data_IF_139443749784
#
_entry.id   IF_139443749784
#
_cell.length_a   1.000
_cell.length_b   1.000
_cell.length_c   1.000
_cell.angle_alpha   90.00
_cell.angle_beta   90.00
_cell.angle_gamma   90.00
#
_symmetry.space_group_name_H-M   'P 1'
#
loop_
_entity.id
_entity.type
_entity.pdbx_description
1 polymer ?
#
# COMPACT_ATOMS: atom_id res chain seq x y z
N UNK A 1 -0.80 46.92 -27.14
CA UNK A 1 0.05 47.92 -26.41
C UNK A 1 0.51 46.87 -25.48
N UNK A 2 1.71 46.97 -25.05
CA UNK A 2 3.17 46.24 -24.58
C UNK A 2 2.90 46.69 -23.26
N UNK A 3 2.91 45.50 -22.23
CA UNK A 3 3.43 46.55 -20.66
C UNK A 3 4.64 45.64 -20.30
N UNK A 4 5.59 46.17 -21.22
CA UNK A 4 7.20 45.62 -21.00
C UNK A 4 7.72 47.02 -20.09
N UNK A 5 7.45 47.60 -19.58
CA UNK A 5 7.95 48.83 -19.25
C UNK A 5 8.33 49.01 -17.43
N UNK A 6 8.69 47.96 -16.66
CA UNK A 6 9.30 47.90 -15.73
C UNK A 6 10.53 47.41 -14.73
N UNK A 7 11.15 48.01 -15.55
CA UNK A 7 12.63 47.82 -15.08
C UNK A 7 13.69 49.10 -15.68
N UNK A 8 13.65 50.17 -15.55
CA UNK A 8 14.31 51.58 -15.83
C UNK A 8 14.56 52.00 -14.66
N UNK A 9 15.59 51.99 -13.93
CA UNK A 9 16.13 52.50 -12.73
C UNK A 9 17.34 52.12 -11.84
N UNK A 10 17.69 50.69 -11.94
CA UNK A 10 18.41 49.85 -11.41
C UNK A 10 19.94 50.66 -11.76
N UNK A 11 20.48 51.26 -11.18
CA UNK A 11 22.32 51.54 -11.08
C UNK A 11 23.12 50.23 -11.00
N UNK A 12 23.70 49.57 -11.68
CA UNK A 12 25.30 48.08 -11.28
C UNK A 12 26.21 49.10 -11.04
N UNK A 13 26.66 49.08 -9.62
CA UNK A 13 27.92 48.76 -9.09
C UNK A 13 28.60 47.61 -9.41
N UNK A 14 29.62 48.33 -10.25
CA UNK A 14 30.49 46.65 -10.40
C UNK A 14 31.54 46.80 -9.14
N UNK A 15 31.72 45.52 -8.22
CA UNK A 15 32.47 45.56 -7.32
C UNK A 15 34.21 45.22 -7.93
N UNK A 16 34.42 46.36 -7.43
CA UNK A 16 36.13 46.53 -7.74
C UNK A 16 36.82 45.23 -7.65
N UNK A 17 37.99 44.78 -8.95
CA UNK A 17 38.35 43.24 -8.60
C UNK A 17 39.46 43.33 -7.30
N UNK A 18 39.46 42.89 -6.23
CA UNK A 18 40.83 42.45 -5.70
C UNK A 18 41.58 41.18 -6.09
N UNK A 19 42.67 42.07 -6.28
CA UNK A 19 43.70 40.89 -6.59
C UNK A 19 44.34 40.18 -5.44
N UNK A 20 45.07 39.04 -6.16
CA UNK A 20 45.08 38.04 -4.64
C UNK A 20 46.35 37.67 -3.89
N UNK A 21 46.24 37.92 -2.67
CA UNK A 21 47.38 37.61 -1.91
C UNK A 21 48.07 35.96 -2.54
N UNK A 22 49.31 36.37 -2.43
CA UNK A 22 50.01 35.11 -2.42
C UNK A 22 50.16 34.36 -1.15
N UNK A 23 49.88 33.41 -0.85
CA UNK A 23 50.18 32.16 0.45
C UNK A 23 50.40 30.81 0.08
N UNK A 24 51.86 30.66 -0.55
CA UNK A 24 52.04 29.10 -0.59
C UNK A 24 52.69 28.98 0.87
N UNK A 25 51.59 28.10 1.62
CA UNK A 25 52.38 27.31 2.56
C UNK A 25 52.08 25.70 1.99
N UNK A 26 53.27 24.88 2.08
CA UNK A 26 53.05 23.44 1.57
C UNK A 26 52.70 22.01 2.30
N UNK A 27 52.41 21.76 2.44
CA UNK A 27 52.12 20.38 3.78
C UNK A 27 53.16 19.59 3.87
N UNK A 28 53.32 19.67 5.30
CA UNK A 28 54.04 18.92 5.62
C UNK A 28 53.26 16.97 5.50
N UNK A 29 54.62 16.72 5.11
CA UNK A 29 54.99 14.85 4.82
C UNK A 29 54.81 14.27 6.28
N UNK A 30 54.27 13.16 6.43
CA UNK A 30 54.72 11.96 6.72
C UNK A 30 55.05 11.41 8.35
N UNK A 31 54.18 11.38 9.51
CA UNK A 31 54.83 10.95 10.55
C UNK A 31 53.98 9.95 10.80
N UNK A 32 54.19 8.45 11.11
CA UNK A 32 53.70 7.34 11.46
C UNK A 32 53.87 7.61 13.04
N UNK A 33 52.58 7.11 13.52
CA UNK A 33 52.70 6.87 15.00
C UNK A 33 51.39 6.19 15.19
N UNK A 34 51.40 4.81 15.14
CA UNK A 34 50.77 3.74 15.58
C UNK A 34 50.65 4.20 17.38
N UNK A 35 49.44 3.69 17.71
CA UNK A 35 49.42 3.39 19.34
C UNK A 35 48.16 2.10 19.05
N UNK A 36 48.71 1.11 19.78
CA UNK A 36 48.17 -0.37 19.82
C UNK A 36 47.01 -0.48 20.90
N UNK A 37 46.25 -1.58 20.54
CA UNK A 37 45.18 -1.49 21.91
C UNK A 37 43.66 -1.05 21.47
N UNK A 38 42.55 -2.02 22.42
CA UNK A 38 42.44 -3.63 21.91
C UNK A 38 40.73 -3.57 21.95
N UNK A 39 40.63 -4.10 21.09
CA UNK A 39 38.84 -5.28 20.92
C UNK A 39 38.01 -4.85 21.30
N UNK A 40 37.13 -3.56 20.20
CA UNK A 40 35.61 -4.11 20.18
C UNK A 40 35.24 -4.71 18.86
N UNK A 41 35.33 -6.07 19.08
CA UNK A 41 34.80 -6.82 17.98
C UNK A 41 33.22 -6.18 17.66
N UNK A 42 33.28 -4.62 17.07
CA UNK A 42 31.92 -4.96 16.24
C UNK A 42 31.64 -6.13 15.32
N UNK A 43 30.23 -6.71 15.72
CA UNK A 43 30.23 -8.28 14.62
C UNK A 43 30.48 -7.62 13.63
N UNK A 44 31.21 -8.39 12.53
CA UNK A 44 31.51 -7.49 11.06
C UNK A 44 30.91 -8.78 10.36
N UNK A 45 29.29 -9.51 10.40
CA UNK A 45 28.83 -10.07 9.77
C UNK A 45 27.54 -9.47 8.92
N UNK A 46 27.76 -8.50 8.23
CA UNK A 46 26.50 -7.96 7.18
C UNK A 46 27.70 -6.53 6.12
N UNK A 47 28.36 -6.64 5.96
CA UNK A 47 29.09 -5.29 5.44
C UNK A 47 29.74 -6.19 4.05
N UNK A 48 29.10 -7.11 3.33
CA UNK A 48 29.31 -7.44 2.25
C UNK A 48 28.68 -6.58 1.33
N UNK A 49 29.39 -5.19 1.31
CA UNK A 49 28.45 -3.96 0.24
C UNK A 49 29.10 -3.98 -1.28
N UNK A 50 28.27 -5.35 -2.39
CA UNK A 50 28.20 -4.21 -2.75
C UNK A 50 26.91 -3.19 -3.17
N UNK A 51 27.57 -2.07 -3.33
CA UNK A 51 26.59 -1.13 -3.10
C UNK A 51 26.20 -0.42 -4.61
N UNK A 52 25.28 -1.35 -5.35
CA UNK A 52 24.49 -1.32 -6.32
C UNK A 52 23.84 -0.20 -5.94
N UNK A 53 23.65 0.59 -7.31
CA UNK A 53 22.88 1.74 -7.57
C UNK A 53 21.23 2.05 -7.06
N UNK A 54 20.76 0.41 -6.62
CA UNK A 54 19.27 0.56 -6.11
C UNK A 54 19.44 -0.01 -4.89
N UNK A 55 21.05 -0.35 -4.03
CA UNK A 55 20.84 -1.19 -2.93
C UNK A 55 20.34 -0.99 -1.35
N UNK A 56 19.45 -1.70 -0.82
CA UNK A 56 18.05 -1.55 0.00
C UNK A 56 16.80 -1.06 -0.47
N UNK A 57 16.93 -0.92 -2.12
CA UNK A 57 15.49 -0.48 -2.31
C UNK A 57 14.65 -2.33 -2.92
N UNK A 58 13.07 -1.95 -3.40
CA UNK A 58 12.69 -2.98 -3.57
C UNK A 58 11.55 -2.67 -4.49
N UNK A 59 11.75 -4.02 -5.57
CA UNK A 59 10.92 -3.89 -6.52
C UNK A 59 9.66 -4.33 -6.91
N UNK A 60 8.47 -4.24 -6.97
CA UNK A 60 7.18 -5.03 -7.47
C UNK A 60 7.46 -4.27 -8.98
N UNK A 61 7.20 -5.40 -10.20
CA UNK A 61 7.05 -5.20 -11.14
C UNK A 61 5.68 -6.01 -12.25
N UNK A 62 4.61 -4.89 -12.16
CA UNK A 62 3.79 -5.09 -13.25
C UNK A 62 3.80 -4.68 -14.57
N UNK A 63 3.75 -5.17 -15.72
CA UNK A 63 4.05 -5.02 -16.72
C UNK A 63 3.19 -6.47 -17.90
N UNK A 64 2.70 -5.28 -18.60
CA UNK A 64 1.71 -6.53 -19.77
C UNK A 64 2.87 -7.85 -20.17
N UNK A 65 2.08 -9.24 -20.02
CA UNK A 65 2.53 -10.46 -20.51
C UNK A 65 3.35 -9.98 -21.78
N UNK A 66 3.49 -9.11 -22.82
CA UNK A 66 4.04 -9.55 -24.11
C UNK A 66 5.09 -7.95 -23.53
N UNK A 67 5.39 -7.69 -23.14
CA UNK A 67 6.66 -6.83 -22.23
C UNK A 67 7.62 -7.03 -22.47
N UNK A 68 8.41 -7.27 -24.04
CA UNK A 68 9.82 -7.45 -24.25
C UNK A 68 10.73 -6.79 -23.29
N UNK A 69 10.53 -5.88 -22.63
CA UNK A 69 11.74 -5.00 -21.77
C UNK A 69 11.21 -5.58 -20.22
N UNK A 70 10.43 -6.62 -20.47
CA UNK A 70 10.40 -6.77 -18.43
C UNK A 70 11.65 -7.72 -18.45
N UNK A 71 12.14 -8.45 -19.13
CA UNK A 71 13.89 -9.02 -18.98
C UNK A 71 15.12 -8.35 -18.76
N UNK A 72 14.68 -7.33 -19.55
CA UNK A 72 15.79 -6.03 -19.42
C UNK A 72 15.98 -5.97 -18.12
N UNK A 73 14.59 -5.17 -17.69
CA UNK A 73 14.34 -4.28 -16.58
C UNK A 73 14.95 -5.25 -15.10
N UNK A 74 14.06 -6.15 -15.55
CA UNK A 74 14.59 -7.10 -14.22
C UNK A 74 16.48 -7.26 -13.85
N UNK A 75 16.86 -7.57 -15.21
CA UNK A 75 18.66 -7.29 -15.10
C UNK A 75 18.97 -6.30 -14.97
N UNK A 76 18.48 -5.29 -14.86
CA UNK A 76 18.77 -3.32 -15.00
C UNK A 76 18.75 -3.28 -13.08
N UNK A 77 17.94 -4.29 -12.64
CA UNK A 77 17.66 -3.54 -11.67
C UNK A 77 18.45 -4.92 -10.56
N UNK A 78 18.64 -5.77 -10.50
CA UNK A 78 19.36 -7.18 -10.20
C UNK A 78 20.73 -6.23 -10.25
N UNK A 79 21.40 -6.08 -11.21
CA UNK A 79 22.91 -6.04 -11.41
C UNK A 79 22.98 -4.67 -10.80
N UNK A 80 22.11 -3.69 -10.45
CA UNK A 80 22.33 -3.14 -9.98
C UNK A 80 22.26 -3.31 -8.28
N UNK A 81 21.84 -4.01 -8.13
CA UNK A 81 21.41 -4.29 -6.62
C UNK A 81 20.44 -4.16 -5.55
N UNK A 82 19.23 -4.05 -6.50
CA UNK A 82 17.80 -3.66 -6.40
C UNK A 82 17.14 -5.31 -6.27
N UNK A 83 16.41 -5.27 -5.14
CA UNK A 83 15.30 -6.69 -4.68
C UNK A 83 14.12 -6.64 -5.70
N UNK A 84 13.82 -8.21 -5.76
CA UNK A 84 12.54 -7.96 -6.95
C UNK A 84 11.79 -8.64 -5.94
N UNK A 85 10.72 -8.30 -5.73
CA UNK A 85 9.30 -8.98 -5.58
C UNK A 85 8.63 -10.00 -6.22
N UNK A 86 8.44 -11.10 -6.81
CA UNK A 86 7.91 -11.90 -7.36
C UNK A 86 6.55 -12.41 -7.43
N UNK A 87 5.96 -12.22 -6.10
CA UNK A 87 4.43 -12.13 -6.06
C UNK A 87 3.81 -10.74 -5.60
N UNK A 88 4.34 -10.10 -5.00
CA UNK A 88 4.41 -8.48 -4.83
C UNK A 88 4.39 -7.84 -4.32
N UNK A 89 4.21 -6.84 -3.04
CA UNK A 89 4.39 -6.36 -1.78
C UNK A 89 3.99 -7.06 -0.36
N UNK A 90 3.21 -8.04 -0.71
CA UNK A 90 2.32 -8.85 0.39
C UNK A 90 3.80 -9.80 0.73
N UNK A 91 5.25 -10.38 0.16
CA UNK A 91 6.25 -10.70 0.59
C UNK A 91 6.92 -9.88 1.33
N UNK A 92 6.62 -8.33 1.81
CA UNK A 92 7.32 -7.66 3.00
C UNK A 92 6.86 -7.54 4.22
N UNK A 93 5.55 -8.53 4.03
CA UNK A 93 4.69 -8.87 5.47
C UNK A 93 4.55 -10.04 6.19
N UNK A 94 4.88 -9.88 7.61
CA UNK A 94 4.56 -11.60 8.15
C UNK A 94 2.79 -11.20 8.79
N UNK A 95 2.08 -11.80 8.78
CA UNK A 95 0.89 -11.99 9.00
C UNK A 95 0.40 -13.08 9.66
N UNK A 96 -0.65 -13.16 10.45
CA UNK A 96 -0.92 -14.24 11.54
C UNK A 96 -1.47 -15.27 10.62
N UNK A 97 -0.50 -15.99 10.67
CA UNK A 97 -1.04 -17.51 10.41
C UNK A 97 -2.00 -18.50 10.30
N UNK A 98 -2.67 -17.73 11.47
CA UNK A 98 -3.97 -18.50 12.12
C UNK A 98 -4.67 -17.11 11.53
N UNK A 99 -5.01 -17.02 10.23
CA UNK A 99 -6.77 -16.89 10.64
C UNK A 99 -7.41 -17.87 11.18
N UNK A 100 -8.26 -17.06 11.73
CA UNK A 100 -9.32 -18.16 12.70
C UNK A 100 -9.92 -18.98 12.01
N UNK A 101 -9.46 -20.61 12.00
CA UNK A 101 -10.38 -21.29 11.27
C UNK A 101 -11.49 -21.13 10.82
N UNK A 102 -12.08 -21.42 9.38
CA UNK A 102 -13.31 -21.43 8.67
C UNK A 102 -13.49 -21.83 10.04
N UNK A 103 -14.63 -20.34 10.32
CA UNK A 103 -15.39 -20.76 11.24
C UNK A 103 -16.47 -22.16 11.43
N UNK A 104 -16.12 -23.08 11.42
CA UNK A 104 -17.19 -24.20 11.19
C UNK A 104 -17.91 -24.19 12.25
N UNK A 105 -19.24 -24.00 12.97
CA UNK A 105 -20.05 -23.87 13.77
C UNK A 105 -19.78 -24.85 15.18
N UNK A 106 -18.58 -25.67 14.97
CA UNK A 106 -18.65 -26.94 16.11
C UNK A 106 -17.60 -27.35 16.94
N UNK A 107 -16.63 -26.99 16.53
CA UNK A 107 -15.29 -26.46 17.42
C UNK A 107 -15.07 -25.55 18.41
N UNK A 108 -15.47 -25.22 19.50
CA UNK A 108 -15.03 -24.60 20.68
C UNK A 108 -15.43 -25.68 22.24
N UNK A 109 -14.44 -26.17 22.12
CA UNK A 109 -13.71 -26.59 23.50
C UNK A 109 -12.52 -27.14 23.40
N UNK A 110 -11.83 -26.56 24.17
CA UNK A 110 -10.64 -26.67 24.78
C UNK A 110 -9.18 -26.94 24.23
N UNK A 111 -8.55 -25.84 24.08
CA UNK A 111 -7.35 -25.88 23.75
C UNK A 111 -6.72 -24.69 24.30
N UNK A 112 -6.08 -24.03 24.98
CA UNK A 112 -5.09 -22.85 25.42
C UNK A 112 -3.52 -23.33 24.45
N UNK A 113 -3.97 -23.35 23.73
CA UNK A 113 -2.89 -22.76 22.65
C UNK A 113 -2.30 -20.71 22.68
N UNK A 114 -1.23 -21.02 22.79
CA UNK A 114 -1.05 -19.56 23.10
C UNK A 114 -1.22 -18.56 21.86
N UNK A 115 -1.85 -17.72 21.77
CA UNK A 115 -2.32 -17.18 20.52
C UNK A 115 -1.21 -16.17 20.39
N UNK A 116 -0.16 -16.59 19.53
CA UNK A 116 0.88 -15.37 18.92
C UNK A 116 -0.01 -14.83 18.19
N UNK A 117 -0.32 -13.43 18.75
CA UNK A 117 -1.31 -12.37 17.89
C UNK A 117 -0.19 -11.75 16.86
N UNK A 118 0.25 -12.22 15.40
CA UNK A 118 1.06 -11.77 14.61
C UNK A 118 0.32 -10.72 14.18
N UNK A 119 0.62 -9.26 14.59
CA UNK A 119 0.04 -8.36 13.78
C UNK A 119 0.89 -8.45 12.87
N UNK A 120 -0.13 -7.64 11.90
CA UNK A 120 0.24 -7.40 10.50
C UNK A 120 1.49 -6.17 10.23
N UNK A 121 2.65 -6.68 9.97
CA UNK A 121 3.86 -6.12 10.23
C UNK A 121 5.01 -6.41 9.60
N UNK A 122 6.36 -5.37 9.30
CA UNK A 122 7.32 -5.57 8.06
C UNK A 122 7.77 -6.81 8.90
N UNK A 123 7.70 -8.06 7.83
CA UNK A 123 8.86 -8.94 8.18
C UNK A 123 10.04 -8.33 8.55
N UNK A 124 10.71 -9.33 9.76
CA UNK A 124 11.81 -8.30 10.17
C UNK A 124 13.46 -8.23 8.95
N UNK A 125 13.11 -9.27 8.25
CA UNK A 125 14.39 -9.14 6.81
C UNK A 125 13.89 -8.09 6.22
N UNK A 126 12.77 -7.16 6.06
CA UNK A 126 13.25 -6.15 5.52
C UNK A 126 12.46 -5.08 6.26
N UNK A 127 12.67 -4.84 7.42
CA UNK A 127 12.51 -3.57 8.29
C UNK A 127 13.79 -2.19 7.92
N UNK A 128 14.71 -2.65 7.47
CA UNK A 128 15.72 -1.88 6.73
C UNK A 128 15.76 -1.25 5.32
N UNK A 129 14.41 -1.94 4.91
CA UNK A 129 14.17 -1.93 3.53
C UNK A 129 14.31 0.05 3.24
N UNK A 130 14.83 0.78 2.42
CA UNK A 130 15.05 1.96 2.20
C UNK A 130 13.86 2.33 1.69
N UNK A 131 13.45 2.42 0.34
CA UNK A 131 12.92 2.62 -0.81
C UNK A 131 11.74 1.67 -1.40
N UNK A 132 10.34 1.56 -1.34
CA UNK A 132 9.64 0.67 -2.25
C UNK A 132 8.94 1.48 -3.59
N UNK A 133 8.92 0.38 -4.79
CA UNK A 133 8.29 0.89 -6.18
C UNK A 133 7.62 0.10 -6.59
N UNK A 134 6.43 0.50 -7.40
CA UNK A 134 6.11 -0.27 -8.51
C UNK A 134 6.73 0.00 -9.60
N UNK A 135 7.03 -0.72 -10.57
CA UNK A 135 7.56 -0.62 -11.72
C UNK A 135 5.79 -1.41 -12.78
N UNK A 136 5.41 -0.14 -13.57
CA UNK A 136 4.48 -0.46 -14.69
C UNK A 136 4.54 0.64 -15.40
N UNK A 137 3.81 0.28 -16.81
CA UNK A 137 3.99 1.02 -17.80
C UNK A 137 2.57 1.71 -18.25
N UNK A 138 0.92 1.54 -17.54
CA UNK A 138 0.06 2.17 -16.89
C UNK A 138 -0.44 1.89 -15.67
N UNK A 139 -1.27 2.97 -15.43
CA UNK A 139 -1.98 2.86 -14.22
C UNK A 139 -3.14 1.72 -14.95
N UNK A 140 -3.27 0.79 -13.73
CA UNK A 140 -4.29 -0.46 -13.60
C UNK A 140 -4.96 -0.96 -12.63
N UNK A 141 -5.49 -2.15 -12.15
CA UNK A 141 -6.43 -2.85 -11.71
C UNK A 141 -5.79 -3.74 -11.08
N UNK A 142 -4.25 -4.18 -11.41
CA UNK A 142 -3.67 -5.65 -11.39
C UNK A 142 -3.76 -5.87 -9.80
N UNK A 143 -2.94 -6.81 -9.58
CA UNK A 143 -3.31 -6.98 -7.62
C UNK A 143 -1.70 -6.42 -7.81
N UNK A 144 -0.48 -6.64 -8.02
CA UNK A 144 0.51 -5.38 -7.77
C UNK A 144 0.25 -3.91 -7.90
N UNK A 145 -0.74 -3.67 -8.68
CA UNK A 145 -0.90 -2.19 -8.51
C UNK A 145 -1.46 -1.97 -7.55
N UNK A 146 -2.79 -2.33 -7.25
CA UNK A 146 -3.66 -2.38 -5.62
C UNK A 146 -2.84 -2.58 -4.78
N UNK A 147 -2.10 -3.49 -4.63
CA UNK A 147 -1.12 -3.39 -3.13
C UNK A 147 -0.42 -2.25 -3.19
N UNK A 148 0.46 -1.26 -4.18
CA UNK A 148 1.25 -0.25 -4.32
C UNK A 148 0.45 0.93 -3.75
N UNK A 149 -0.88 0.85 -4.19
CA UNK A 149 -1.93 1.70 -3.49
C UNK A 149 -2.21 1.68 -2.08
N UNK A 150 -2.44 0.70 -1.60
CA UNK A 150 -2.87 0.11 -0.25
C UNK A 150 -1.30 0.57 0.75
N UNK A 151 -0.47 0.06 0.32
CA UNK A 151 0.64 0.61 0.74
C UNK A 151 1.37 1.75 0.83
N UNK A 152 1.01 3.08 0.33
CA UNK A 152 1.26 4.26 -0.49
C UNK A 152 2.63 4.18 -0.70
N UNK A 153 2.68 2.93 -1.73
CA UNK A 153 4.08 3.20 -2.51
C UNK A 153 3.74 3.90 -4.04
N UNK A 154 5.04 4.30 -4.93
CA UNK A 154 4.87 5.11 -5.71
C UNK A 154 4.71 3.92 -7.24
N UNK A 155 3.71 4.21 -7.82
CA UNK A 155 3.77 3.44 -8.92
C UNK A 155 4.62 4.21 -10.07
N UNK A 156 5.51 3.75 -10.86
CA UNK A 156 6.70 4.63 -11.32
C UNK A 156 6.29 4.06 -13.07
N UNK A 157 6.69 4.46 -14.06
CA UNK A 157 7.31 4.12 -15.21
C UNK A 157 8.73 3.88 -15.14
N UNK A 158 8.94 2.85 -16.23
CA UNK A 158 10.05 1.73 -16.20
C UNK A 158 10.96 2.84 -16.48
N UNK A 159 10.86 4.07 -17.29
CA UNK A 159 11.77 4.72 -18.12
C UNK A 159 12.50 5.14 -16.49
N UNK A 160 11.87 5.39 -15.23
CA UNK A 160 13.08 5.69 -14.53
C UNK A 160 14.12 5.00 -13.94
N UNK A 161 13.53 3.77 -13.85
CA UNK A 161 15.28 2.33 -13.77
C UNK A 161 16.00 2.65 -14.97
N UNK A 162 15.64 2.89 -16.32
CA UNK A 162 16.72 3.47 -16.92
C UNK A 162 17.21 4.81 -17.47
N UNK A 163 16.55 5.49 -16.46
CA UNK A 163 17.65 6.91 -16.61
C UNK A 163 18.28 7.18 -15.46
N UNK A 164 18.15 6.24 -14.17
CA UNK A 164 18.49 6.30 -13.02
C UNK A 164 20.24 5.17 -13.38
N UNK A 165 20.07 4.30 -14.04
CA UNK A 165 20.87 3.25 -14.64
C UNK A 165 21.88 4.31 -15.64
N UNK A 166 21.48 5.03 -16.92
CA UNK A 166 22.16 5.59 -17.38
C UNK A 166 22.86 7.20 -16.94
N UNK A 167 22.16 7.70 -15.52
CA UNK A 167 22.99 8.58 -15.18
C UNK A 167 23.98 8.26 -14.09
N UNK A 168 23.16 6.60 -13.48
CA UNK A 168 24.80 6.30 -12.54
C UNK A 168 24.18 7.20 -11.37
N UNK A 169 22.95 7.29 -11.29
CA UNK A 169 22.25 8.09 -9.70
C UNK A 169 20.76 7.71 -9.55
N UNK A 170 20.41 8.43 -8.10
CA UNK A 170 19.26 7.94 -8.15
C UNK A 170 18.13 9.50 -8.41
N UNK A 171 17.08 9.50 -9.75
CA UNK A 171 16.80 10.56 -9.90
C UNK A 171 15.53 10.40 -8.80
N UNK A 172 14.73 11.89 -9.09
CA UNK A 172 13.66 12.22 -8.42
C UNK A 172 12.79 11.54 -9.44
N UNK A 173 12.19 10.83 -8.55
CA UNK A 173 10.49 9.89 -8.91
C UNK A 173 9.60 10.74 -9.41
N UNK A 174 9.16 11.72 -8.52
CA UNK A 174 8.17 12.42 -9.59
C UNK A 174 7.42 12.56 -10.88
N UNK A 175 8.49 12.91 -11.49
CA UNK A 175 8.70 13.11 -13.26
C UNK A 175 7.60 11.73 -13.81
N UNK A 176 8.55 10.27 -12.94
CA UNK A 176 7.61 9.16 -13.29
C UNK A 176 6.48 8.50 -12.91
N UNK A 177 5.61 9.07 -11.76
CA UNK A 177 4.33 9.20 -11.67
C UNK A 177 3.44 8.57 -12.12
N UNK A 178 3.42 7.25 -11.91
CA UNK A 178 2.36 7.37 -12.46
C UNK A 178 0.62 7.17 -12.19
N UNK A 179 -0.76 7.75 -12.60
CA UNK A 179 -2.19 7.91 -11.96
C UNK A 179 -2.11 6.89 -11.41
N UNK A 180 -2.90 7.14 -10.15
CA UNK A 180 -3.75 5.87 -9.04
C UNK A 180 -4.47 5.10 -10.28
N UNK A 181 -5.28 5.84 -11.28
CA UNK A 181 -6.22 4.43 -12.31
C UNK A 181 -7.50 5.67 -12.43
N UNK A 182 -8.22 4.96 -13.34
CA UNK A 182 -10.15 5.18 -13.37
C UNK A 182 -10.98 5.40 -12.48
N UNK A 183 -11.44 6.20 -12.07
CA UNK A 183 -12.47 6.35 -11.20
C UNK A 183 -13.78 6.34 -11.73
N UNK A 184 -14.55 5.15 -11.71
CA UNK A 184 -16.13 5.31 -12.07
C UNK A 184 -16.94 6.42 -11.27
N UNK A 185 -16.43 6.40 -9.60
CA UNK A 185 -17.18 7.55 -8.95
C UNK A 185 -17.01 8.87 -9.55
N UNK A 186 -15.87 9.20 -10.29
CA UNK A 186 -15.57 9.84 -11.01
C UNK A 186 -15.61 10.74 -12.93
N UNK A 187 -17.05 9.15 -12.84
CA UNK A 187 -17.29 9.09 -14.30
C UNK A 187 -16.34 8.64 -15.68
N UNK A 188 -15.13 7.77 -15.01
CA UNK A 188 -14.28 7.54 -15.81
C UNK A 188 -12.91 8.20 -15.70
N UNK A 189 -12.62 9.45 -14.48
CA UNK A 189 -11.83 10.45 -14.61
C UNK A 189 -10.34 9.68 -14.48
N UNK A 190 -9.89 10.05 -15.00
CA UNK A 190 -8.16 8.80 -14.44
C UNK A 190 -7.73 10.12 -13.24
N UNK A 191 -7.57 9.35 -12.23
CA UNK A 191 -7.17 10.06 -10.71
C UNK A 191 -5.78 10.35 -10.88
N UNK A 192 -4.85 10.93 -10.65
CA UNK A 192 -3.37 11.19 -10.17
C UNK A 192 -3.54 11.09 -8.45
N UNK A 193 -2.47 10.14 -8.01
CA UNK A 193 -2.06 10.30 -6.25
C UNK A 193 -1.72 11.72 -5.82
N UNK A 194 -1.82 12.19 -4.99
CA UNK A 194 -0.76 13.09 -4.46
C UNK A 194 0.11 12.19 -3.08
N UNK A 195 1.12 11.71 -3.55
CA UNK A 195 2.57 11.66 -2.52
C UNK A 195 3.06 12.61 -2.16
N UNK A 196 3.89 12.40 -0.83
CA UNK A 196 4.72 13.11 -0.22
C UNK A 196 5.91 12.88 -0.62
N UNK A 197 6.68 13.97 -0.97
CA UNK A 197 8.28 13.14 -2.06
C UNK A 197 8.75 13.23 -1.00
N UNK A 198 9.40 11.69 -0.64
CA UNK A 198 10.82 11.82 -0.07
C UNK A 198 11.63 11.26 -1.24
N UNK A 199 12.86 11.50 -1.30
CA UNK A 199 13.74 11.27 -2.05
C UNK A 199 14.14 9.62 -1.55
N UNK A 200 14.13 8.97 -2.74
CA UNK A 200 14.30 7.29 -2.96
C UNK A 200 15.78 6.90 -1.69
N UNK A 201 16.94 8.23 -2.09
CA UNK A 201 17.84 7.30 -1.21
C UNK A 201 17.86 8.03 0.06
N UNK A 202 16.57 8.37 0.62
CA UNK A 202 16.50 8.78 2.24
C UNK A 202 15.32 8.18 2.47
N UNK A 203 14.75 7.54 1.86
CA UNK A 203 13.33 6.92 1.89
C UNK A 203 13.86 5.92 3.18
N UNK A 204 12.56 5.72 4.05
CA UNK A 204 12.44 4.37 4.72
C UNK A 204 11.11 3.86 4.87
N UNK A 205 11.21 2.32 4.13
CA UNK A 205 9.72 2.01 3.60
C UNK A 205 8.96 1.61 5.06
N UNK A 206 9.20 1.72 6.13
CA UNK A 206 8.52 1.44 7.35
C UNK A 206 7.69 2.92 7.77
N UNK A 207 8.60 3.69 7.58
CA UNK A 207 7.83 4.96 7.76
C UNK A 207 7.36 5.24 6.53
N UNK A 208 7.30 5.31 4.98
CA UNK A 208 6.23 5.11 4.85
C UNK A 208 4.98 4.34 4.69
N UNK A 209 4.94 3.26 4.80
CA UNK A 209 3.80 1.97 5.57
C UNK A 209 3.40 2.54 6.67
N UNK A 210 3.57 3.36 7.66
CA UNK A 210 3.21 3.47 8.96
C UNK A 210 2.41 5.10 9.15
N UNK A 211 2.78 5.99 7.82
CA UNK A 211 2.66 7.20 7.77
C UNK A 211 1.43 7.03 6.48
N UNK A 212 1.10 5.65 6.02
CA UNK A 212 0.21 6.07 4.61
C UNK A 212 -1.10 5.85 5.91
N UNK A 213 -2.52 6.61 4.43
CA UNK A 213 -3.77 6.64 5.01
C UNK A 213 -4.18 5.20 5.24
N UNK A 214 -4.57 4.98 6.70
CA UNK A 214 -5.40 3.83 7.01
C UNK A 214 -7.21 3.92 6.62
N UNK A 215 -7.32 3.20 5.24
CA UNK A 215 -9.03 3.97 4.82
C UNK A 215 -9.62 2.78 6.07
N UNK A 216 -9.51 1.84 6.70
CA UNK A 216 -9.89 1.12 7.49
C UNK A 216 -9.59 1.16 9.16
N UNK A 217 -8.92 2.00 8.97
CA UNK A 217 -8.82 2.46 10.53
C UNK A 217 -9.59 2.13 11.52
N UNK A 218 -9.30 1.09 12.40
CA UNK A 218 -10.21 0.76 13.69
C UNK A 218 -11.24 0.28 13.47
N UNK A 219 -11.61 -0.35 12.06
CA UNK A 219 -12.43 -1.35 11.67
C UNK A 219 -12.57 -2.26 10.98
N UNK A 220 -13.82 -3.60 11.48
CA UNK A 220 -13.59 -4.68 11.22
C UNK A 220 -14.02 -5.11 9.84
N UNK A 221 -13.54 -6.20 9.61
CA UNK A 221 -14.11 -6.64 8.16
C UNK A 221 -14.26 -8.33 8.57
N UNK A 222 -15.34 -8.54 8.00
CA UNK A 222 -15.67 -10.25 7.59
C UNK A 222 -15.81 -10.15 5.98
N UNK A 223 -14.89 -11.06 5.94
CA UNK A 223 -14.80 -11.26 4.69
C UNK A 223 -15.18 -12.95 4.26
N UNK A 224 -16.07 -12.90 3.08
CA UNK A 224 -16.46 -14.23 2.74
C UNK A 224 -15.71 -14.45 1.68
N UNK A 225 -15.30 -15.95 1.43
CA UNK A 225 -13.97 -16.39 0.63
C UNK A 225 -14.60 -17.22 -0.92
N UNK A 226 -15.74 -17.48 -0.28
CA UNK A 226 -16.03 -18.57 -1.49
C UNK A 226 -15.89 -19.79 -1.70
N UNK A 227 -16.01 -20.29 -3.09
CA UNK A 227 -14.67 -21.64 -2.93
C UNK A 227 -14.37 -21.32 -4.66
N UNK A 228 -13.33 -22.42 -4.92
CA UNK A 228 -12.35 -22.38 -5.85
C UNK A 228 -11.66 -20.82 -6.42
N UNK A 229 -11.65 -20.88 -7.81
CA UNK A 229 -10.58 -19.93 -8.28
C UNK A 229 -11.40 -18.14 -7.50
N UNK A 230 -12.89 -18.26 -7.03
CA UNK A 230 -12.85 -16.82 -6.23
C UNK A 230 -12.24 -16.85 -4.78
N UNK A 231 -12.01 -18.36 -4.08
CA UNK A 231 -10.89 -18.19 -2.96
C UNK A 231 -9.53 -17.59 -3.25
N UNK A 232 -8.94 -18.06 -4.48
CA UNK A 232 -7.98 -17.46 -4.88
C UNK A 232 -7.44 -15.93 -5.19
N UNK A 233 -9.21 -15.25 -5.61
CA UNK A 233 -8.73 -13.86 -5.90
C UNK A 233 -9.14 -12.90 -4.60
N UNK A 234 -9.89 -13.86 -3.65
CA UNK A 234 -10.14 -13.12 -2.01
C UNK A 234 -9.27 -13.63 -1.28
N UNK A 235 -8.31 -14.47 -1.44
CA UNK A 235 -7.02 -14.40 -0.95
C UNK A 235 -6.15 -13.31 -0.78
N UNK A 236 -6.14 -12.64 -1.80
CA UNK A 236 -4.77 -11.38 -2.31
C UNK A 236 -5.36 -10.64 -2.02
N UNK A 237 -7.11 -10.29 -1.94
CA UNK A 237 -7.54 -9.09 -0.85
C UNK A 237 -7.67 -8.97 0.54
N UNK A 238 -7.54 -10.20 0.96
CA UNK A 238 -7.19 -10.39 2.76
C UNK A 238 -5.52 -9.05 3.00
N UNK A 239 -4.76 -9.12 2.17
CA UNK A 239 -3.50 -8.23 2.41
C UNK A 239 -3.93 -7.02 1.88
N UNK A 240 -4.99 -6.62 0.96
CA UNK A 240 -5.52 -5.08 0.71
C UNK A 240 -6.30 -4.85 2.18
N UNK A 241 -6.60 -5.62 2.56
CA UNK A 241 -7.58 -4.90 3.83
C UNK A 241 -6.83 -5.05 5.53
N UNK A 242 -5.64 -5.91 5.35
CA UNK A 242 -5.02 -5.27 6.25
C UNK A 242 -4.00 -4.39 6.40
N UNK A 243 -3.29 -3.86 4.57
CA UNK A 243 -2.78 -3.19 4.20
C UNK A 243 -3.61 -1.79 4.08
N UNK A 244 -5.16 -1.69 3.96
CA UNK A 244 -6.07 -0.05 4.16
C UNK A 244 -6.08 0.09 5.86
N UNK A 245 -5.68 -1.07 6.99
CA UNK A 245 -5.50 -0.68 8.25
C UNK A 245 -6.58 -0.96 8.97
N UNK A 246 -7.16 -2.54 8.64
CA UNK A 246 -8.49 -3.09 9.40
C UNK A 246 -8.21 -3.70 10.71
N UNK A 247 -8.41 -2.96 11.40
CA UNK A 247 -7.89 -4.08 12.91
C UNK A 247 -8.20 -5.01 13.04
N UNK A 248 -9.24 -5.91 12.85
CA UNK A 248 -9.94 -7.16 12.77
C UNK A 248 -10.06 -7.74 11.75
N UNK A 249 -9.99 -8.20 11.13
CA UNK A 249 -10.21 -9.45 10.11
C UNK A 249 -11.15 -10.81 10.41
N UNK A 250 -12.12 -11.24 9.83
CA UNK A 250 -12.74 -12.83 9.65
C UNK A 250 -12.97 -13.42 8.51
N UNK A 251 -12.86 -14.72 8.41
CA UNK A 251 -13.29 -15.06 6.93
C UNK A 251 -14.02 -16.56 7.32
N UNK A 252 -15.20 -16.37 6.52
CA UNK A 252 -16.33 -17.28 6.34
C UNK A 252 -16.55 -17.50 4.58
N UNK A 253 -16.84 -19.16 4.61
CA UNK A 253 -16.67 -19.47 3.20
C UNK A 253 -18.08 -19.24 2.14
N UNK A 254 -18.90 -19.11 2.96
CA UNK A 254 -20.48 -18.29 2.29
C UNK A 254 -21.10 -17.18 3.20
N UNK A 255 -22.14 -16.98 2.18
CA UNK A 255 -22.60 -16.25 2.88
C UNK A 255 -23.65 -16.12 3.55
N UNK A 256 -24.01 -17.41 4.13
CA UNK A 256 -25.21 -18.08 5.35
C UNK A 256 -24.22 -18.40 6.13
N UNK A 257 -23.04 -18.73 6.09
CA UNK A 257 -21.68 -18.65 7.57
C UNK A 257 -22.12 -16.97 7.82
N UNK A 258 -21.41 -16.47 7.02
CA UNK A 258 -21.91 -14.89 7.33
C UNK A 258 -22.97 -14.41 8.19
N UNK A 259 -24.34 -14.90 7.87
CA UNK A 259 -25.35 -14.28 8.24
C UNK A 259 -25.46 -14.79 9.56
N UNK A 260 -25.25 -16.18 9.94
CA UNK A 260 -25.11 -17.04 11.47
C UNK A 260 -24.03 -16.46 12.14
N UNK A 261 -23.35 -15.74 11.84
CA UNK A 261 -22.03 -15.24 12.64
C UNK A 261 -22.04 -13.71 13.03
N UNK A 262 -23.04 -13.27 11.97
CA UNK A 262 -23.89 -11.80 12.51
C UNK A 262 -25.31 -11.89 13.42
N UNK A 263 -25.84 -12.95 13.05
CA UNK A 263 -26.97 -13.05 13.99
C UNK A 263 -26.57 -13.78 15.46
N UNK A 264 -25.63 -15.02 15.63
CA UNK A 264 -24.73 -14.99 16.70
C UNK A 264 -24.23 -13.47 17.73
N UNK A 265 -23.56 -12.74 16.64
CA UNK A 265 -23.33 -11.64 17.40
C UNK A 265 -24.20 -10.82 17.70
N UNK A 266 -25.52 -10.73 17.14
CA UNK A 266 -26.73 -9.51 17.27
C UNK A 266 -27.34 -10.36 19.21
N UNK A 267 -27.09 -11.47 18.69
CA UNK A 267 -27.35 -12.08 19.92
C UNK A 267 -27.13 -12.09 21.13
N UNK A 268 -26.09 -12.24 20.86
CA UNK A 268 -24.39 -11.93 22.49
C UNK A 268 -24.46 -9.83 22.57
N UNK A 269 -25.08 -9.54 23.02
CA UNK A 269 -25.14 -7.96 23.53
C UNK A 269 -23.72 -7.57 23.72
N UNK A 270 -22.92 -8.51 24.31
CA UNK A 270 -21.31 -8.15 24.36
C UNK A 270 -20.86 -8.69 23.27
N UNK A 271 -19.63 -7.45 22.70
CA UNK A 271 -18.91 -8.18 21.57
C UNK A 271 -18.49 -7.16 19.95
N UNK A 272 -17.27 -7.01 20.05
CA UNK A 272 -16.87 -5.51 19.08
C UNK A 272 -17.50 -5.90 17.81
N UNK A 273 -18.61 -5.23 17.27
CA UNK A 273 -19.88 -5.52 15.83
C UNK A 273 -18.30 -5.38 14.67
N UNK A 274 -19.33 -6.22 13.99
CA UNK A 274 -18.40 -6.20 12.17
C UNK A 274 -19.19 -4.40 11.65
N UNK A 275 -18.20 -3.89 11.16
CA UNK A 275 -18.38 -2.83 10.72
C UNK A 275 -18.47 -2.91 9.13
N UNK A 276 -17.59 -3.68 8.41
CA UNK A 276 -18.17 -4.12 6.60
C UNK A 276 -17.88 -5.37 6.52
N UNK A 277 -18.93 -5.74 5.87
CA UNK A 277 -19.16 -7.28 4.43
C UNK A 277 -18.29 -7.46 3.55
N UNK A 278 -17.08 -8.10 3.29
CA UNK A 278 -16.77 -8.10 2.38
C UNK A 278 -17.04 -9.35 1.11
N UNK A 279 -17.64 -9.11 0.00
CA UNK A 279 -17.73 -10.48 -0.73
C UNK A 279 -17.51 -9.74 -2.23
N UNK A 280 -17.60 -10.84 -3.11
CA UNK A 280 -17.67 -11.09 -4.27
C UNK A 280 -18.45 -9.94 -5.20
N UNK A 281 -18.22 -9.37 -6.61
CA UNK A 281 -19.05 -8.76 -7.02
C UNK A 281 -20.56 -9.12 -7.51
N UNK A 282 -20.10 -10.32 -8.13
CA UNK A 282 -21.59 -11.19 -8.11
C UNK A 282 -22.33 -11.38 -6.86
N UNK A 283 -21.87 -11.15 -6.03
CA UNK A 283 -22.78 -11.39 -4.76
C UNK A 283 -23.00 -10.17 -3.56
N UNK A 284 -22.94 -8.73 -4.17
CA UNK A 284 -22.93 -7.64 -4.13
C UNK A 284 -24.16 -7.19 -3.84
N UNK A 285 -25.31 -7.59 -5.22
CA UNK A 285 -26.86 -6.77 -4.77
C UNK A 285 -27.53 -8.24 -3.52
N UNK A 286 -27.17 -9.25 -3.52
CA UNK A 286 -27.52 -10.44 -2.60
C UNK A 286 -26.99 -9.88 -1.22
N UNK A 287 -26.08 -9.71 -0.87
CA UNK A 287 -25.34 -9.28 0.38
C UNK A 287 -26.45 -8.43 0.95
N UNK A 288 -26.24 -6.95 -0.14
CA UNK A 288 -27.06 -6.03 0.53
C UNK A 288 -28.58 -6.36 0.90
N UNK A 289 -29.49 -6.96 -0.19
CA UNK A 289 -30.47 -7.52 0.16
C UNK A 289 -30.72 -8.07 1.87
N UNK A 290 -29.85 -8.90 2.43
CA UNK A 290 -29.42 -9.64 3.05
C UNK A 290 -29.24 -8.77 4.42
N UNK A 291 -28.87 -7.19 3.77
CA UNK A 291 -28.20 -6.69 5.39
C UNK A 291 -29.28 -5.45 5.31
N UNK A 292 -29.92 -5.13 4.43
CA UNK A 292 -31.26 -4.47 4.52
C UNK A 292 -32.48 -4.69 5.32
N UNK A 293 -32.86 -6.36 5.92
CA UNK A 293 -33.85 -6.42 5.83
C UNK A 293 -33.49 -6.87 7.58
N UNK A 294 -33.92 -5.51 8.38
CA UNK A 294 -34.17 -6.05 10.09
C UNK A 294 -35.12 -6.98 10.12
N UNK A 295 -36.16 -7.54 9.48
CA UNK A 295 -37.05 -8.87 9.81
C UNK A 295 -37.58 -9.61 8.90
N UNK A 296 -37.15 -10.52 8.56
CA UNK A 296 -37.63 -11.86 8.50
C UNK A 296 -38.87 -11.97 9.03
N UNK A 297 -39.66 -11.48 9.14
CA UNK A 297 -41.26 -12.09 8.75
C UNK A 297 -41.89 -11.83 7.98
N UNK A 298 -41.92 -13.34 7.61
CA UNK A 298 -43.18 -13.52 6.11
C UNK A 298 -43.95 -12.75 6.44
N UNK A 299 -44.32 -12.16 4.93
CA UNK A 299 -45.70 -12.19 4.00
C UNK A 299 -45.60 -10.96 2.89
N UNK A 300 -45.82 -11.44 1.67
CA UNK A 300 -46.04 -11.16 0.24
C UNK A 300 -46.65 -9.82 0.57
N UNK A 301 -45.66 -8.62 0.07
CA UNK A 301 -46.36 -8.09 -1.48
C UNK A 301 -45.66 -6.81 -1.87
N UNK A 302 -45.66 -7.06 -3.10
CA UNK A 302 -44.75 -6.15 -4.21
C UNK A 302 -45.02 -4.82 -3.71
N UNK A 303 -44.19 -4.07 -4.09
CA UNK A 303 -44.13 -2.93 -5.00
C UNK A 303 -42.42 -1.72 -4.71
N UNK A 304 -42.43 -1.14 -6.05
CA UNK A 304 -41.13 -0.54 -6.64
C UNK A 304 -40.94 0.41 -6.06
N UNK A 305 -39.48 0.65 -5.26
CA UNK A 305 -39.31 2.19 -4.59
C UNK A 305 -37.92 2.27 -5.16
N UNK A 306 -37.47 3.40 -5.23
CA UNK A 306 -36.30 4.24 -6.12
C UNK A 306 -35.27 4.41 -5.28
N UNK A 307 -33.81 4.14 -6.15
CA UNK A 307 -32.61 4.08 -5.65
C UNK A 307 -32.57 6.18 -5.40
N UNK A 308 -32.22 6.53 -3.90
CA UNK A 308 -31.79 7.65 -3.44
C UNK A 308 -30.19 7.51 -3.06
N UNK A 309 -29.26 8.95 -4.09
CA UNK A 309 -28.15 8.90 -3.92
C UNK A 309 -27.78 9.88 -2.46
N UNK A 310 -27.08 9.51 -1.44
CA UNK A 310 -26.98 10.39 -0.16
C UNK A 310 -25.50 9.74 -0.30
N UNK A 311 -24.52 10.97 -1.19
CA UNK A 311 -23.06 11.49 -1.10
C UNK A 311 -23.45 12.27 0.52
N UNK A 312 -22.38 11.61 1.24
CA UNK A 312 -22.21 11.99 2.64
C UNK A 312 -22.73 11.88 3.66
N UNK A 313 -22.90 11.31 5.00
CA UNK A 313 -23.11 11.49 6.03
C UNK A 313 -21.85 10.54 6.98
N UNK A 314 -22.03 11.58 8.40
CA UNK A 314 -21.24 11.74 9.43
C UNK A 314 -22.29 11.03 10.03
N UNK A 315 -21.27 9.69 10.79
CA UNK A 315 -21.93 9.04 11.89
C UNK A 315 -22.88 9.58 13.28
N UNK A 316 -24.20 8.84 12.85
CA UNK A 316 -24.21 8.44 14.59
C UNK A 316 -25.74 7.74 14.59
N UNK A 317 -25.58 6.42 15.30
CA UNK A 317 -26.20 5.89 16.43
C UNK A 317 -27.49 5.05 15.73
N UNK A 318 -27.64 3.86 15.46
CA UNK A 318 -28.55 2.91 15.63
C UNK A 318 -28.90 1.50 14.91
N UNK A 319 -28.02 0.31 15.85
CA UNK A 319 -28.19 -1.30 15.27
C UNK A 319 -28.14 -1.41 14.10
N UNK A 320 -27.12 -0.82 13.04
CA UNK A 320 -26.87 -0.89 11.92
C UNK A 320 -25.99 -1.94 11.67
N UNK A 321 -26.58 -2.78 10.82
CA UNK A 321 -26.27 -4.05 10.12
C UNK A 321 -24.52 -3.72 9.41
N UNK A 322 -23.87 -4.78 9.29
CA UNK A 322 -22.44 -3.94 8.53
C UNK A 322 -22.78 -3.87 6.74
N UNK A 323 -21.84 -2.86 6.86
CA UNK A 323 -21.46 -2.50 5.78
C UNK A 323 -21.07 -3.20 4.24
N UNK A 324 -21.81 -3.44 2.96
CA UNK A 324 -21.30 -4.36 2.19
C UNK A 324 -20.01 -3.42 1.59
N UNK A 325 -18.75 -3.98 1.19
CA UNK A 325 -17.80 -3.65 -0.13
C UNK A 325 -17.93 -5.09 -0.85
N UNK A 326 -17.46 -4.40 -2.17
CA UNK A 326 -16.93 -5.40 -3.66
C UNK A 326 -15.90 -5.24 -3.83
N UNK A 327 -15.09 -5.92 -4.82
CA UNK A 327 -13.83 -5.90 -5.29
C UNK A 327 -13.90 -4.46 -6.11
N UNK A 328 -14.98 -4.37 -6.64
CA UNK A 328 -15.09 -3.01 -7.45
C UNK A 328 -14.51 -1.62 -6.23
N UNK A 329 -15.54 -1.49 -5.36
CA UNK A 329 -15.34 -0.69 -4.39
C UNK A 329 -14.03 -0.75 -3.87
N UNK A 330 -13.23 -1.78 -3.52
CA UNK A 330 -11.39 -1.41 -3.08
C UNK A 330 -11.42 -1.08 -3.95
N UNK A 331 -11.40 -1.62 -5.53
CA UNK A 331 -10.23 -0.60 -6.08
C UNK A 331 -10.63 0.42 -6.38
N UNK A 332 -12.01 0.91 -6.58
CA UNK A 332 -12.68 2.69 -6.59
C UNK A 332 -11.89 3.20 -5.35
N UNK A 333 -12.13 2.52 -4.12
CA UNK A 333 -11.60 3.93 -3.18
C UNK A 333 -10.26 3.68 -2.63
N UNK A 334 -9.46 2.81 -3.07
CA UNK A 334 -7.84 2.68 -3.55
C UNK A 334 -7.69 4.02 -4.31
N UNK A 335 -8.13 3.82 -5.27
CA UNK A 335 -7.78 5.01 -6.47
C UNK A 335 -7.91 6.29 -6.04
N UNK A 336 -9.07 6.42 -5.45
CA UNK A 336 -9.72 7.59 -5.16
C UNK A 336 -8.55 7.80 -3.27
N UNK A 337 -8.14 7.14 -2.55
CA UNK A 337 -7.85 7.34 -1.49
C UNK A 337 -8.77 7.62 -0.25
N UNK A 338 -9.98 7.18 -0.48
CA UNK A 338 -11.00 7.58 0.14
C UNK A 338 -12.27 6.12 0.06
N UNK A 339 -12.78 5.88 1.01
CA UNK A 339 -14.05 4.57 1.21
C UNK A 339 -15.14 5.50 -0.12
N UNK A 340 -14.97 4.68 -1.20
CA UNK A 340 -16.16 5.19 -1.95
C UNK A 340 -17.63 4.25 -1.87
N UNK A 341 -18.59 5.41 -1.54
CA UNK A 341 -20.00 4.75 -1.24
C UNK A 341 -21.26 6.02 -1.56
#
# INVERSE_FOLDING_TARGET
>A
MILWNQMKGRFFVVPEKAEPAPTALQTPSRGASTPLYPGSRLSRTHLTVRLGLFSGMVFAISLGDQDTHKSRLVKLISLNGGQILQDGFEELFEYPSSAPAVTQAETLSQAEVAEEVIEFCLASKYENTGFACLIADKHSRRAKYMQALALNVPCLSRRWIEDCVEQNRILNWEHYLLPAGESSFLHGAIKSRVLTPVAADKALFARTFDARAKLLDKQSVLLVLGRGKTEERHKAYIFLMYALGAARIARVLDLKSAKTVLRKQAQKQEGPRWDWLYVDDSEEATAEAMMGDPYETSTANASKKRKRSALFMEAHEGRASPRVISNDLVCQSLILGKICK
#
